data_IF_906441708775
#
_entry.id   IF_906441708775
#
_cell.length_a   1.000
_cell.length_b   1.000
_cell.length_c   1.000
_cell.angle_alpha   90.00
_cell.angle_beta   90.00
_cell.angle_gamma   90.00
#
_symmetry.space_group_name_H-M   'P 1'
#
loop_
_entity.id
_entity.type
_entity.pdbx_description
1 polymer ?
#
# COMPACT_ATOMS: atom_id res chain seq x y z
N UNK A 1 8.42 -5.89 1.20
CA UNK A 1 8.82 -4.63 1.17
C UNK A 1 8.20 -4.85 -0.25
N UNK A 2 7.39 -3.86 -0.92
CA UNK A 2 6.77 -4.19 -2.07
C UNK A 2 7.56 -2.62 -2.98
N UNK A 3 7.93 -2.38 -3.81
CA UNK A 3 8.47 -1.45 -4.83
C UNK A 3 7.33 -1.29 -6.10
N UNK A 4 7.25 -0.23 -6.31
CA UNK A 4 6.54 0.57 -7.78
C UNK A 4 6.76 1.41 -8.01
N UNK A 5 7.12 1.91 -9.26
CA UNK A 5 6.82 2.94 -10.26
C UNK A 5 5.49 3.77 -10.19
N UNK A 6 5.62 5.17 -9.81
CA UNK A 6 4.20 6.00 -9.85
C UNK A 6 4.48 6.80 -10.57
N UNK A 7 3.49 7.74 -11.41
CA UNK A 7 3.41 9.12 -12.24
C UNK A 7 2.32 9.40 -11.63
N UNK A 8 2.52 11.05 -11.63
CA UNK A 8 1.47 12.05 -11.11
C UNK A 8 -0.12 11.77 -11.79
N UNK A 9 -1.23 11.75 -10.56
CA UNK A 9 -2.13 11.09 -10.91
C UNK A 9 -2.36 9.26 -10.73
N UNK A 10 -1.67 8.84 -10.14
CA UNK A 10 -1.67 7.58 -9.86
C UNK A 10 -1.75 7.19 -8.26
N UNK A 11 -2.18 6.29 -8.48
CA UNK A 11 -2.82 6.10 -6.44
C UNK A 11 -2.50 4.96 -5.93
N UNK A 12 -1.91 4.72 -4.89
CA UNK A 12 -1.58 3.52 -3.79
C UNK A 12 -3.04 3.51 -2.91
N UNK A 13 -3.63 2.51 -2.94
CA UNK A 13 -4.68 2.48 -1.70
C UNK A 13 -4.24 0.94 -1.18
N UNK A 14 -3.88 1.54 0.38
CA UNK A 14 -3.56 0.94 1.94
C UNK A 14 -4.77 0.77 2.55
N UNK A 15 -4.95 -0.62 3.21
CA UNK A 15 -6.37 -1.12 3.48
C UNK A 15 -6.11 -2.09 4.25
N UNK A 16 -6.83 -2.54 4.94
CA UNK A 16 -6.96 -3.98 6.04
C UNK A 16 -6.94 -5.37 5.01
N UNK A 17 -6.58 -6.32 4.89
CA UNK A 17 -6.90 -7.64 4.50
C UNK A 17 -8.65 -7.63 4.87
N UNK A 18 -9.20 -8.54 3.60
CA UNK A 18 -10.30 -8.85 4.24
C UNK A 18 -10.84 -9.70 5.10
N UNK A 19 -9.83 -10.86 5.80
CA UNK A 19 -10.17 -11.21 6.62
C UNK A 19 -9.46 -10.81 8.04
N UNK A 20 -9.35 -9.62 8.03
CA UNK A 20 -9.11 -9.02 9.22
C UNK A 20 -10.47 -9.34 9.75
N UNK A 21 -10.35 -9.73 11.20
CA UNK A 21 -11.13 -9.29 12.44
C UNK A 21 -11.31 -8.15 13.21
N UNK A 22 -12.64 -7.30 12.46
CA UNK A 22 -12.77 -6.28 12.59
C UNK A 22 -12.76 -5.77 14.46
N UNK A 23 -12.52 -6.42 15.45
CA UNK A 23 -12.56 -6.59 16.58
C UNK A 23 -10.84 -6.45 17.36
N UNK A 24 -9.98 -7.06 16.06
CA UNK A 24 -8.98 -6.85 16.17
C UNK A 24 -8.45 -5.51 16.62
N UNK A 25 -7.78 -5.07 18.01
CA UNK A 25 -7.18 -3.96 18.22
C UNK A 25 -6.38 -3.57 17.82
N UNK A 26 -6.47 -1.69 17.48
CA UNK A 26 -5.55 -1.03 16.03
C UNK A 26 -4.08 -1.68 16.68
N UNK A 27 -3.33 -1.64 18.11
CA UNK A 27 -1.91 -1.52 18.36
C UNK A 27 -1.56 -3.23 18.28
N UNK A 28 -2.41 -4.11 18.07
CA UNK A 28 -1.79 -5.37 17.71
C UNK A 28 -1.98 -5.20 15.97
N UNK A 29 -2.76 -4.77 15.22
CA UNK A 29 -2.26 -4.66 13.79
C UNK A 29 -1.31 -3.97 13.43
N UNK A 30 -1.01 -2.34 14.35
CA UNK A 30 0.69 -1.97 14.23
C UNK A 30 1.75 -2.45 14.83
N UNK A 31 1.34 -3.71 15.50
CA UNK A 31 2.12 -3.85 16.76
C UNK A 31 3.38 -4.88 16.03
N UNK A 32 3.02 -4.83 14.58
CA UNK A 32 4.27 -5.48 13.73
C UNK A 32 4.87 -4.84 13.16
N UNK A 33 4.51 -3.56 13.41
CA UNK A 33 5.26 -2.66 12.68
C UNK A 33 4.50 -1.27 11.57
N UNK A 34 5.41 -0.37 11.55
CA UNK A 34 4.00 1.19 10.96
C UNK A 34 4.07 0.47 9.54
N UNK A 35 3.62 1.36 8.62
CA UNK A 35 3.45 1.56 7.24
C UNK A 35 4.75 2.58 7.32
N UNK A 36 5.54 2.25 6.12
CA UNK A 36 6.54 2.51 6.09
C UNK A 36 6.71 3.31 4.36
N UNK A 37 6.71 4.40 3.94
CA UNK A 37 6.29 4.67 2.45
C UNK A 37 8.16 5.20 1.89
N UNK A 38 8.56 5.28 1.46
CA UNK A 38 9.92 4.92 0.94
C UNK A 38 10.13 6.01 -0.62
N UNK A 39 10.24 6.81 -0.67
CA UNK A 39 11.02 7.52 -2.46
C UNK A 39 12.51 6.90 -2.15
N UNK A 40 12.32 6.02 -3.20
CA UNK A 40 13.72 5.40 -3.32
C UNK A 40 14.46 6.16 -4.51
N UNK A 41 13.50 6.77 -5.57
CA UNK A 41 14.32 7.51 -6.38
C UNK A 41 13.07 8.36 -7.00
N UNK A 42 13.83 9.47 -8.01
CA UNK A 42 12.86 10.58 -8.12
C UNK A 42 13.45 10.53 -9.70
N UNK A 43 12.57 10.44 -11.08
CA UNK A 43 13.30 10.14 -12.62
C UNK A 43 12.08 11.23 -13.24
N UNK A 44 12.62 12.23 -13.57
CA UNK A 44 11.54 13.09 -14.63
C UNK A 44 10.18 12.69 -13.89
N UNK A 45 9.01 12.55 -14.58
CA UNK A 45 7.55 12.23 -14.09
C UNK A 45 7.37 10.82 -13.34
N UNK A 46 8.39 10.21 -13.52
CA UNK A 46 7.91 8.74 -12.49
C UNK A 46 9.09 8.85 -11.03
N UNK A 47 8.08 8.26 -10.06
CA UNK A 47 8.76 7.90 -9.19
C UNK A 47 8.53 6.59 -8.30
N UNK A 48 9.92 5.78 -7.67
CA UNK A 48 9.93 4.72 -7.71
C UNK A 48 9.61 4.47 -5.56
N UNK A 49 8.70 4.54 -5.34
CA UNK A 49 7.89 4.03 -4.25
C UNK A 49 8.50 2.63 -3.35
N UNK A 50 8.74 2.89 -2.45
CA UNK A 50 9.20 1.27 -1.52
C UNK A 50 7.66 1.37 -0.09
N UNK A 51 7.40 0.21 -0.27
CA UNK A 51 6.19 0.33 0.89
C UNK A 51 6.43 -1.03 1.49
N UNK A 52 6.29 -0.75 2.50
CA UNK A 52 6.90 -1.69 4.11
C UNK A 52 5.26 -1.65 4.90
N UNK A 53 4.97 -2.82 4.79
CA UNK A 53 3.55 -2.94 5.82
C UNK A 53 3.95 -4.40 6.72
N UNK A 54 2.87 -4.39 7.47
CA UNK A 54 2.83 -5.69 8.18
C UNK A 54 1.77 -6.76 7.42
N UNK A 55 1.65 -8.22 7.37
CA UNK A 55 1.20 -8.90 6.23
C UNK A 55 -0.43 -8.68 6.55
N UNK A 56 -1.12 -7.86 7.97
CA UNK A 56 -2.12 -7.36 7.76
C UNK A 56 -2.85 -6.64 6.85
N UNK A 57 -2.15 -5.86 6.15
CA UNK A 57 -2.27 -4.75 4.85
C UNK A 57 -2.32 -5.51 3.86
N UNK A 58 -3.08 -5.04 3.08
CA UNK A 58 -3.96 -4.94 1.95
C UNK A 58 -2.69 -3.65 1.10
N UNK A 59 -1.84 -4.17 -0.02
CA UNK A 59 -1.26 -3.01 -0.81
C UNK A 59 -1.99 -3.11 -2.50
N UNK A 60 -2.71 -2.62 -2.63
CA UNK A 60 -3.30 -2.05 -3.87
C UNK A 60 -2.97 -1.22 -4.85
N UNK A 61 -2.40 -1.18 -6.52
CA UNK A 61 -2.57 -0.36 -7.37
C UNK A 61 -3.85 0.50 -7.64
N UNK A 62 -4.25 1.66 -7.70
CA UNK A 62 -5.75 1.54 -7.94
C UNK A 62 -6.44 1.37 -9.59
N UNK A 63 -5.36 1.91 -10.25
CA UNK A 63 -5.63 1.28 -11.97
C UNK A 63 -5.91 -0.06 -12.00
N UNK A 64 -5.39 -1.01 -11.42
CA UNK A 64 -5.76 -2.12 -11.28
C UNK A 64 -7.38 -2.63 -10.64
N UNK A 65 -8.01 -1.93 -9.89
CA UNK A 65 -9.26 -2.36 -9.12
C UNK A 65 -10.13 -1.99 -9.76
N UNK A 66 -10.06 -1.00 -10.64
CA UNK A 66 -11.05 -0.09 -11.58
C UNK A 66 -11.31 -1.06 -12.90
N UNK A 67 -10.08 -1.83 -13.38
CA UNK A 67 -10.14 -3.17 -13.97
C UNK A 67 -11.43 -4.50 -13.97
N UNK A 68 -11.52 -4.82 -12.22
CA UNK A 68 -11.98 -5.87 -11.30
C UNK A 68 -13.66 -5.27 -11.63
N UNK A 69 -14.52 -4.70 -12.14
CA UNK A 69 -15.54 -3.72 -11.86
C UNK A 69 -16.60 -3.74 -13.22
N UNK A 70 -15.64 -4.13 -14.27
CA UNK A 70 -16.04 -3.81 -15.94
C UNK A 70 -16.68 -5.44 -16.11
#
# INVERSE_FOLDING_TARGET
MLILGRKRGETIRIDLMEDTNPLTPVGEIFGRGPIQILVLSVRGRQVKLGIQAGPGFRILRNELSEQLVS
#
